data_IF_273140825263
#
_entry.id   IF_273140825263
#
_cell.length_a   1.000
_cell.length_b   1.000
_cell.length_c   1.000
_cell.angle_alpha   90.00
_cell.angle_beta   90.00
_cell.angle_gamma   90.00
#
_symmetry.space_group_name_H-M   'P 1'
#
loop_
_entity.id
_entity.type
_entity.pdbx_description
1 polymer ?
#
# COMPACT_ATOMS: atom_id res chain seq x y z
N UNK A 1 43.28 11.66 27.08
CA UNK A 1 41.64 12.43 26.11
C UNK A 1 41.93 11.44 24.80
N UNK A 2 40.71 11.47 23.86
CA UNK A 2 40.87 11.02 22.91
C UNK A 2 40.41 11.92 21.50
N UNK A 3 41.46 11.71 20.77
CA UNK A 3 40.96 12.78 19.29
C UNK A 3 39.24 12.43 18.56
N UNK A 4 38.47 13.36 18.77
CA UNK A 4 37.38 13.36 17.93
C UNK A 4 37.05 14.04 17.19
N UNK A 5 36.49 13.96 15.79
CA UNK A 5 36.12 14.87 14.86
C UNK A 5 35.67 16.21 15.28
N UNK A 6 35.01 16.58 16.51
CA UNK A 6 35.15 18.02 16.61
C UNK A 6 35.82 17.79 18.46
N UNK A 7 36.96 18.37 18.16
CA UNK A 7 37.68 18.58 19.71
C UNK A 7 38.31 17.70 20.02
N UNK A 8 38.57 17.18 21.11
CA UNK A 8 38.73 16.29 22.27
C UNK A 8 37.72 15.52 23.53
N UNK A 9 37.39 14.51 23.19
CA UNK A 9 36.95 13.91 24.01
C UNK A 9 37.50 13.58 25.93
N UNK A 10 37.17 12.83 27.02
CA UNK A 10 37.63 12.62 28.11
C UNK A 10 37.42 11.13 28.05
N UNK A 11 38.02 10.02 29.06
CA UNK A 11 38.23 8.70 28.49
C UNK A 11 36.54 8.49 29.05
N UNK A 12 36.57 8.54 30.12
CA UNK A 12 35.26 8.76 30.96
C UNK A 12 34.15 8.80 30.06
N UNK A 13 34.01 9.93 29.64
CA UNK A 13 33.02 10.32 28.76
C UNK A 13 32.55 9.16 27.85
N UNK A 14 33.66 8.94 27.09
CA UNK A 14 33.44 8.16 25.48
C UNK A 14 33.28 6.64 26.48
N UNK A 15 33.74 6.01 27.48
CA UNK A 15 33.08 4.78 28.33
C UNK A 15 31.65 4.91 28.68
N UNK A 16 31.22 5.74 29.43
CA UNK A 16 29.86 6.43 29.73
C UNK A 16 29.08 6.04 28.31
N UNK A 17 29.38 6.78 27.32
CA UNK A 17 28.39 7.11 26.06
C UNK A 17 28.50 5.44 25.46
N UNK A 18 29.89 4.62 25.82
CA UNK A 18 29.74 3.72 25.04
C UNK A 18 28.87 2.34 25.85
N UNK A 19 28.84 2.93 26.88
CA UNK A 19 27.77 1.76 27.95
C UNK A 19 26.58 2.18 28.17
N UNK A 20 26.12 3.01 27.97
CA UNK A 20 24.86 3.66 27.21
C UNK A 20 24.19 3.21 26.19
N UNK A 21 25.70 3.08 24.83
CA UNK A 21 24.41 2.30 23.74
C UNK A 21 24.59 1.26 23.62
N UNK A 22 25.41 0.02 24.77
CA UNK A 22 25.37 -1.01 25.01
C UNK A 22 24.13 -1.76 25.53
N UNK A 23 23.95 -0.85 26.43
CA UNK A 23 22.27 -0.97 27.05
C UNK A 23 21.23 -1.05 26.58
N UNK A 24 21.56 0.18 25.89
CA UNK A 24 20.32 0.52 24.55
C UNK A 24 19.85 -0.34 23.51
N UNK A 25 21.80 -1.09 23.36
CA UNK A 25 21.50 -1.74 22.22
C UNK A 25 20.97 -3.55 22.62
N UNK A 26 20.56 -3.81 24.28
CA UNK A 26 20.37 -4.79 25.25
C UNK A 26 18.77 -4.89 25.14
N UNK A 27 18.39 -3.83 24.79
CA UNK A 27 17.05 -3.49 24.39
C UNK A 27 16.34 -3.96 23.69
N UNK A 28 15.88 -5.17 23.51
CA UNK A 28 15.55 -5.89 21.72
C UNK A 28 14.39 -4.67 21.41
N UNK A 29 15.12 -4.23 20.65
CA UNK A 29 13.67 -3.69 19.56
C UNK A 29 13.07 -4.48 18.93
N UNK A 30 11.36 -4.16 19.49
CA UNK A 30 10.34 -5.44 19.21
C UNK A 30 10.39 -5.70 17.49
N UNK A 31 11.38 -6.40 17.41
CA UNK A 31 11.09 -6.91 15.66
C UNK A 31 12.51 -6.99 15.43
N UNK A 32 13.24 -6.86 16.12
CA UNK A 32 14.85 -8.17 15.52
C UNK A 32 14.69 -9.39 15.72
N UNK A 33 13.12 -10.07 15.86
CA UNK A 33 13.04 -11.16 15.83
C UNK A 33 12.34 -12.08 14.87
N UNK A 34 11.54 -10.62 13.34
CA UNK A 34 11.19 -11.00 12.34
C UNK A 34 12.25 -11.52 11.32
N UNK A 35 12.17 -13.11 11.54
CA UNK A 35 12.63 -14.01 10.65
C UNK A 35 11.97 -12.88 8.64
N UNK A 36 13.19 -12.60 7.81
CA UNK A 36 12.87 -12.10 6.60
C UNK A 36 11.19 -12.61 6.38
N UNK A 37 10.12 -11.67 6.56
CA UNK A 37 9.03 -11.61 5.92
C UNK A 37 8.90 -11.25 4.78
N UNK A 38 8.77 -12.51 3.95
CA UNK A 38 8.27 -12.49 2.52
C UNK A 38 7.54 -11.65 2.40
N UNK A 39 7.35 -10.65 1.57
CA UNK A 39 6.23 -9.52 1.13
C UNK A 39 5.26 -9.95 0.03
N UNK A 40 4.56 -11.20 0.73
CA UNK A 40 4.14 -12.43 -0.14
C UNK A 40 2.79 -11.69 -0.71
N UNK A 41 1.64 -10.76 0.61
CA UNK A 41 0.62 -10.00 0.43
C UNK A 41 0.88 -8.58 -0.87
N UNK A 42 1.74 -8.29 -0.88
CA UNK A 42 2.27 -6.94 -2.01
C UNK A 42 2.50 -8.38 -3.61
N UNK A 43 2.93 -8.93 -3.70
CA UNK A 43 2.74 -9.85 -4.82
C UNK A 43 1.30 -10.89 -5.22
N UNK A 44 0.40 -10.85 -4.07
CA UNK A 44 -0.41 -11.37 -4.42
C UNK A 44 -1.46 -10.22 -4.54
N UNK A 45 -1.40 -9.10 -4.24
CA UNK A 45 -2.15 -8.47 -5.00
C UNK A 45 -1.89 -7.50 -5.93
N UNK A 46 -1.02 -7.93 -6.57
CA UNK A 46 -0.40 -7.27 -8.10
C UNK A 46 -0.85 -8.42 -8.76
N UNK A 47 -0.64 -9.75 -8.41
CA UNK A 47 -1.37 -10.88 -9.39
C UNK A 47 -2.83 -10.76 -9.71
N UNK A 48 -3.39 -10.66 -8.76
CA UNK A 48 -4.99 -10.17 -8.53
C UNK A 48 -5.10 -9.29 -9.82
N UNK A 49 -4.30 -7.86 -9.33
CA UNK A 49 -4.57 -7.00 -10.41
C UNK A 49 -4.29 -7.63 -11.88
N UNK A 50 -3.52 -8.06 -12.25
CA UNK A 50 -2.87 -8.61 -13.48
C UNK A 50 -3.97 -9.74 -13.71
N UNK A 51 -4.16 -10.39 -13.32
CA UNK A 51 -4.84 -11.73 -13.70
C UNK A 51 -6.46 -10.85 -13.63
N UNK A 52 -7.38 -9.96 -12.88
CA UNK A 52 -8.23 -8.94 -13.26
C UNK A 52 -8.02 -7.80 -14.80
N UNK A 53 -7.32 -7.70 -15.33
CA UNK A 53 -6.84 -7.02 -15.89
C UNK A 53 -6.61 -8.02 -17.14
N UNK A 54 -6.09 -8.89 -17.29
CA UNK A 54 -5.97 -9.86 -18.46
C UNK A 54 -7.39 -10.74 -18.56
N UNK A 55 -7.89 -10.99 -17.82
CA UNK A 55 -9.32 -11.49 -18.15
C UNK A 55 -10.09 -10.38 -18.85
N UNK A 56 -10.20 -9.45 -18.52
CA UNK A 56 -10.58 -7.71 -18.91
C UNK A 56 -10.03 -7.41 -20.29
N UNK A 57 -9.08 -7.76 -21.04
CA UNK A 57 -9.07 -7.84 -22.09
C UNK A 57 -9.48 -9.02 -23.25
N UNK A 58 -9.60 -10.60 -22.03
CA UNK A 58 -10.56 -11.31 -23.38
C UNK A 58 -11.91 -11.17 -23.27
N UNK A 59 -12.47 -10.53 -22.31
CA UNK A 59 -13.93 -10.59 -22.71
C UNK A 59 -14.25 -8.62 -22.91
N UNK A 60 -13.49 -7.99 -23.09
CA UNK A 60 -13.60 -6.77 -22.99
C UNK A 60 -13.38 -5.64 -21.84
N UNK A 61 -12.31 -4.69 -21.91
CA UNK A 61 -11.94 -4.35 -21.18
C UNK A 61 -13.54 -2.91 -20.50
N UNK A 62 -13.94 -2.64 -21.38
CA UNK A 62 -15.49 -1.35 -21.29
C UNK A 62 -16.60 -2.09 -20.90
N UNK A 63 -16.36 -3.63 -21.13
CA UNK A 63 -17.65 -4.56 -20.71
C UNK A 63 -17.60 -4.93 -19.17
N UNK A 64 -15.97 -5.32 -18.76
CA UNK A 64 -15.99 -5.84 -17.38
C UNK A 64 -16.06 -4.74 -16.33
N UNK A 65 -15.59 -3.38 -16.72
CA UNK A 65 -15.64 -2.01 -15.43
C UNK A 65 -16.62 -1.21 -16.27
N UNK A 66 -17.70 -1.80 -17.23
CA UNK A 66 -19.01 -1.19 -17.16
C UNK A 66 -19.86 -1.83 -15.74
N UNK A 67 -19.37 -3.38 -15.78
CA UNK A 67 -20.37 -4.14 -15.21
C UNK A 67 -19.90 -4.32 -13.49
N UNK A 68 -18.26 -3.93 -13.28
CA UNK A 68 -17.76 -4.11 -12.02
C UNK A 68 -17.05 -3.27 -11.59
N UNK A 69 -16.96 -1.64 -11.95
CA UNK A 69 -16.32 -0.83 -11.80
C UNK A 69 -17.43 0.24 -10.92
N UNK A 70 -16.79 0.85 -10.19
CA UNK A 70 -17.52 2.22 -9.33
C UNK A 70 -17.85 2.94 -10.34
N UNK A 71 -19.26 3.23 -10.24
CA UNK A 71 -20.19 4.32 -10.81
C UNK A 71 -21.25 4.57 -9.77
N UNK A 72 -21.24 5.66 -9.54
CA UNK A 72 -22.09 6.33 -8.27
C UNK A 72 -23.65 5.96 -8.89
N UNK A 73 -24.39 5.95 -10.20
CA UNK A 73 -26.04 5.81 -10.19
C UNK A 73 -25.90 4.23 -10.01
N UNK A 74 -25.37 3.32 -10.05
CA UNK A 74 -25.67 1.94 -9.62
C UNK A 74 -25.20 1.78 -8.14
N UNK A 75 -24.92 2.59 -7.53
CA UNK A 75 -24.72 2.33 -6.45
C UNK A 75 -26.39 2.54 -5.84
N UNK A 76 -26.16 4.00 -5.84
CA UNK A 76 -27.39 4.95 -5.10
C UNK A 76 -28.66 4.43 -5.74
N UNK A 77 -29.25 4.03 -7.35
CA UNK A 77 -30.11 3.58 -7.36
C UNK A 77 -30.41 1.54 -7.49
N UNK A 78 -29.54 1.19 -7.82
CA UNK A 78 -29.78 -0.73 -7.97
C UNK A 78 -28.95 -1.43 -6.39
N UNK A 79 -27.90 -0.76 -5.76
CA UNK A 79 -27.82 -1.13 -4.39
C UNK A 79 -26.33 -1.62 -4.49
N UNK A 80 -25.58 -1.85 -5.85
CA UNK A 80 -24.64 -2.46 -5.91
C UNK A 80 -23.17 -2.44 -5.66
N UNK A 81 -23.29 -1.98 -4.09
CA UNK A 81 -21.80 -1.73 -2.83
C UNK A 81 -21.13 -2.56 -3.45
N UNK A 82 -20.86 -4.06 -3.86
CA UNK A 82 -19.76 -4.45 -4.57
C UNK A 82 -18.92 -3.94 -5.22
N UNK A 83 -19.28 -2.75 -5.83
CA UNK A 83 -18.43 -2.20 -6.98
C UNK A 83 -17.56 -1.09 -6.68
N UNK A 84 -17.42 -0.40 -4.94
CA UNK A 84 -16.61 -0.18 -4.08
C UNK A 84 -15.48 -1.15 -4.21
N UNK A 85 -15.18 -2.16 -3.97
CA UNK A 85 -14.48 -2.90 -3.35
C UNK A 85 -13.40 -3.66 -4.92
N UNK A 86 -14.72 -4.28 -5.75
CA UNK A 86 -14.09 -4.86 -7.42
C UNK A 86 -13.49 -3.50 -8.45
N UNK A 87 -14.11 -2.37 -7.91
CA UNK A 87 -13.56 -1.34 -8.52
C UNK A 87 -11.74 -0.64 -8.54
N UNK A 88 -11.41 -1.16 -7.25
CA UNK A 88 -9.73 -1.44 -6.77
C UNK A 88 -9.48 -2.27 -7.61
N UNK A 89 -9.53 -3.62 -8.12
CA UNK A 89 -8.69 -3.81 -8.54
C UNK A 89 -8.70 -4.26 -10.02
N UNK A 90 -9.52 -3.30 -10.70
CA UNK A 90 -9.67 -3.44 -12.18
C UNK A 90 -9.55 -2.07 -12.59
N UNK A 91 -8.63 -2.04 -13.99
CA UNK A 91 -7.69 -1.20 -14.47
C UNK A 91 -8.03 -0.95 -16.25
N UNK A 92 -8.12 0.46 -16.56
CA UNK A 92 -8.81 1.00 -17.62
C UNK A 92 -7.91 0.54 -18.97
N UNK A 93 -6.51 0.63 -18.84
CA UNK A 93 -5.36 0.41 -19.93
C UNK A 93 -4.08 0.14 -18.89
N UNK A 94 -3.53 -0.42 -20.30
CA UNK A 94 -1.85 -1.48 -19.69
C UNK A 94 -1.55 -0.14 -18.94
N UNK A 95 -1.11 1.54 -19.43
CA UNK A 95 -0.69 2.59 -18.74
C UNK A 95 -0.78 2.33 -17.53
N UNK A 96 -2.22 2.15 -17.31
CA UNK A 96 -2.82 2.37 -15.84
C UNK A 96 -2.59 1.21 -14.86
N UNK A 97 -2.41 0.18 -15.41
CA UNK A 97 -2.15 -0.88 -14.18
C UNK A 97 -0.91 -1.15 -14.24
N UNK A 98 0.23 -0.41 -15.39
CA UNK A 98 1.73 -0.91 -15.47
C UNK A 98 2.17 0.36 -14.13
N UNK A 99 1.35 1.68 -13.87
CA UNK A 99 1.87 2.80 -12.69
C UNK A 99 1.41 1.87 -11.34
N UNK A 100 -0.03 1.61 -11.75
CA UNK A 100 0.07 1.20 -10.57
C UNK A 100 0.26 -0.03 -9.72
N UNK A 101 0.96 -0.87 -10.59
CA UNK A 101 1.71 -1.94 -9.84
C UNK A 101 3.44 -1.71 -9.53
N UNK A 102 3.73 -0.70 -10.44
CA UNK A 102 5.15 -0.45 -10.89
C UNK A 102 4.99 0.68 -9.30
N UNK A 103 4.17 1.42 -8.91
CA UNK A 103 4.59 1.61 -7.10
C UNK A 103 4.16 1.18 -6.31
N UNK A 104 3.10 -0.12 -6.19
CA UNK A 104 2.65 -1.09 -5.67
C UNK A 104 3.97 -2.00 -4.96
N UNK A 105 5.03 -2.44 -6.24
CA UNK A 105 5.71 -3.45 -6.07
C UNK A 105 7.23 -2.46 -5.29
N UNK A 106 7.21 -0.62 -5.82
CA UNK A 106 8.32 -0.10 -4.61
C UNK A 106 7.55 0.06 -3.27
N UNK A 107 6.72 0.47 -2.93
CA UNK A 107 6.61 0.57 -1.75
C UNK A 107 6.02 -0.58 -0.70
N UNK A 108 5.23 -1.61 -1.35
CA UNK A 108 4.60 -2.68 -0.68
C UNK A 108 5.43 -3.44 0.30
N UNK A 109 6.27 -4.08 -0.54
CA UNK A 109 7.37 -5.23 0.14
C UNK A 109 8.02 -4.26 1.40
N UNK A 110 8.24 -2.94 1.53
CA UNK A 110 9.08 -2.16 2.58
C UNK A 110 7.61 -1.90 3.57
N UNK A 111 7.07 -1.27 3.31
CA UNK A 111 5.30 -1.44 4.28
C UNK A 111 4.85 -2.57 4.86
N UNK A 112 5.05 -3.73 4.03
CA UNK A 112 4.38 -4.78 4.11
C UNK A 112 5.75 -5.69 5.21
N UNK A 113 6.80 -5.44 5.21
CA UNK A 113 7.82 -6.02 6.08
C UNK A 113 7.72 -4.81 7.40
N UNK A 114 7.42 -3.93 7.18
CA UNK A 114 6.92 -3.06 8.69
C UNK A 114 6.02 -3.24 9.52
N UNK A 115 4.59 -3.17 8.77
CA UNK A 115 3.55 -3.58 9.19
C UNK A 115 3.21 -4.71 9.94
N UNK A 116 3.46 -6.03 8.92
CA UNK A 116 3.03 -6.96 8.47
C UNK A 116 2.28 -7.35 7.82
N UNK A 117 2.11 -8.72 7.47
CA UNK A 117 1.25 -9.28 6.27
C UNK A 117 -0.29 -8.57 6.58
N UNK A 118 -0.96 -8.70 7.46
CA UNK A 118 -2.67 -8.51 8.04
C UNK A 118 -3.05 -7.03 7.92
N UNK A 119 -1.95 -5.86 8.82
CA UNK A 119 -2.37 -4.90 8.76
C UNK A 119 -1.55 -4.28 7.51
N UNK A 120 -1.18 -4.30 7.04
CA UNK A 120 -0.81 -3.80 5.47
C UNK A 120 -1.85 -4.77 4.27
N UNK A 121 -2.04 -5.33 4.41
CA UNK A 121 -3.73 -5.82 3.98
C UNK A 121 -4.98 -5.13 4.28
N UNK A 122 -4.89 -4.93 5.51
CA UNK A 122 -6.21 -3.84 5.95
C UNK A 122 -5.92 -2.18 5.40
N UNK A 123 -4.54 -2.24 5.56
CA UNK A 123 -4.53 -0.79 4.85
C UNK A 123 -4.92 -0.71 3.90
N UNK A 124 -4.38 -1.54 2.72
CA UNK A 124 -4.75 -1.55 1.07
C UNK A 124 -5.86 -1.66 1.25
N UNK A 125 -7.20 -2.85 1.78
CA UNK A 125 -8.53 -2.49 1.72
C UNK A 125 -8.62 -1.43 1.57
N UNK A 126 -8.92 -0.65 3.35
CA UNK A 126 -9.20 0.54 4.00
C UNK A 126 -9.28 1.45 3.26
N UNK A 127 -7.96 1.40 2.70
CA UNK A 127 -7.40 2.86 1.70
C UNK A 127 -8.38 2.96 -0.38
N UNK A 128 -8.48 2.22 -0.45
CA UNK A 128 -8.37 1.62 -1.36
C UNK A 128 -10.16 1.79 -1.31
N UNK A 129 -11.18 1.08 0.06
CA UNK A 129 -12.49 1.63 -0.25
C UNK A 129 -12.82 2.74 0.04
N UNK A 130 -11.74 3.61 0.84
CA UNK A 130 -11.80 5.50 1.14
C UNK A 130 -11.24 5.72 -0.25
N UNK A 131 -10.81 5.48 -1.25
CA UNK A 131 -10.89 6.09 -2.60
C UNK A 131 -12.09 5.83 -3.40
N UNK A 132 -12.59 4.43 -3.54
CA UNK A 132 -13.68 4.26 -3.94
C UNK A 132 -15.11 5.32 -3.86
N UNK A 133 -15.51 5.69 -1.99
CA UNK A 133 -16.30 6.00 -1.81
C UNK A 133 -16.24 7.33 -1.43
N UNK A 134 -14.84 7.94 -1.80
CA UNK A 134 -14.74 9.46 -2.59
C UNK A 134 -14.69 9.66 -3.81
N UNK A 135 -14.53 8.91 -4.54
CA UNK A 135 -14.98 8.61 -6.01
C UNK A 135 -16.50 9.29 -5.83
N UNK A 136 -17.04 7.89 -5.40
CA UNK A 136 -18.91 7.53 -5.06
C UNK A 136 -19.24 9.43 -5.02
N UNK A 137 -18.71 9.83 -3.99
CA UNK A 137 -19.43 10.75 -3.38
C UNK A 137 -18.91 12.62 -4.04
N UNK A 138 -17.76 12.13 -4.94
CA UNK A 138 -17.28 13.45 -5.65
C UNK A 138 -17.42 12.99 -7.33
N UNK A 139 -17.98 12.11 -7.97
CA UNK A 139 -17.87 12.16 -9.61
C UNK A 139 -18.79 12.33 -10.03
N UNK A 140 -19.10 12.49 -11.17
CA UNK A 140 -20.05 12.45 -11.85
C UNK A 140 -20.62 10.91 -11.72
N UNK A 141 -22.12 11.22 -11.68
CA UNK A 141 -23.58 10.00 -11.29
C UNK A 141 -22.41 9.20 -12.23
N UNK A 142 -22.69 9.25 -13.56
CA UNK A 142 -21.98 8.07 -14.95
C UNK A 142 -21.06 8.09 -15.27
N UNK A 143 -19.60 8.58 -14.20
CA UNK A 143 -18.48 8.56 -14.87
C UNK A 143 -18.07 6.94 -13.99
N UNK A 144 -17.37 6.32 -14.51
CA UNK A 144 -16.56 4.98 -14.24
C UNK A 144 -15.53 4.93 -13.69
N UNK A 145 -15.24 4.66 -12.34
CA UNK A 145 -13.88 5.25 -11.50
C UNK A 145 -12.92 3.64 -11.05
N UNK A 146 -11.90 3.27 -11.63
CA UNK A 146 -11.49 2.36 -11.50
C UNK A 146 -9.80 2.17 -11.13
N UNK A 147 -9.16 1.66 -10.24
CA UNK A 147 -8.25 1.70 -9.82
C UNK A 147 -7.29 1.43 -8.81
N UNK A 148 -6.62 0.55 -8.42
CA UNK A 148 -5.66 0.29 -7.02
C UNK A 148 -4.85 2.14 -6.30
N UNK A 149 -5.55 2.75 -7.65
CA UNK A 149 -4.49 4.36 -6.63
C UNK A 149 -4.97 4.74 -5.88
N UNK A 150 -6.67 4.79 -4.94
CA UNK A 150 -6.85 4.97 -3.69
C UNK A 150 -5.79 4.24 -2.68
N UNK A 151 -6.13 3.16 -3.24
CA UNK A 151 -5.77 2.58 -2.18
C UNK A 151 -3.81 2.48 -1.86
N UNK A 152 -3.08 2.99 -3.08
CA UNK A 152 -1.78 3.72 -3.39
C UNK A 152 -1.74 4.57 -2.49
N UNK A 153 -2.42 5.86 -2.88
CA UNK A 153 -2.00 7.31 -1.85
C UNK A 153 -2.19 6.87 -0.26
N UNK A 154 -3.19 5.60 0.09
CA UNK A 154 -3.17 5.48 1.00
C UNK A 154 -1.83 4.89 1.83
N UNK A 155 -1.22 3.85 1.46
CA UNK A 155 0.01 3.09 1.25
C UNK A 155 0.90 4.54 1.78
N UNK A 156 0.66 5.18 0.61
CA UNK A 156 2.09 6.52 0.27
C UNK A 156 2.00 7.68 1.33
N UNK A 157 0.35 7.64 2.18
CA UNK A 157 0.10 8.68 3.15
C UNK A 157 1.08 7.46 4.49
N UNK A 158 1.23 6.69 4.48
CA UNK A 158 1.43 5.70 5.78
C UNK A 158 3.10 5.65 5.82
N UNK A 159 4.14 6.15 5.01
CA UNK A 159 5.06 6.44 5.25
C UNK A 159 5.32 8.10 5.83
N UNK A 160 4.47 8.77 5.69
CA UNK A 160 4.30 10.09 6.87
C UNK A 160 4.26 9.40 8.31
#
# INVERSE_FOLDING_TARGET
MVVAPVGFQCRECVAQAAAQTQQTSGRAVPGRGAALRRPIVTYVLVGICAVAFLLSLGVGVESVVGNYGMRPVFIAIDGQWYRLLTSVFLHWSILHIGFNMLVLIMLGPTLEMVFGHVRFTLLFVLAGLGGAVASYCFSPLTTASVGASGAIFGLMGALI
#
